data_IF_674722852430
#
_entry.id   IF_674722852430
#
_cell.length_a   1.000
_cell.length_b   1.000
_cell.length_c   1.000
_cell.angle_alpha   90.00
_cell.angle_beta   90.00
_cell.angle_gamma   90.00
#
_symmetry.space_group_name_H-M   'P 1'
#
loop_
_entity.id
_entity.type
_entity.pdbx_description
1 polymer ?
#
# COMPACT_ATOMS: atom_id res chain seq x y z
N UNK A 1 -24.30 22.08 -24.89
CA UNK A 1 -23.44 20.82 -24.40
C UNK A 1 -22.83 21.55 -23.10
N UNK A 2 -21.59 22.88 -23.17
CA UNK A 2 -20.80 23.41 -22.51
C UNK A 2 -21.23 23.37 -20.87
N UNK A 3 -22.60 23.77 -20.91
CA UNK A 3 -23.32 24.44 -19.40
C UNK A 3 -23.62 23.22 -18.74
N UNK A 4 -24.13 22.12 -19.59
CA UNK A 4 -24.83 20.85 -18.54
C UNK A 4 -23.57 19.70 -18.10
N UNK A 5 -22.63 19.87 -18.95
CA UNK A 5 -21.01 19.48 -18.36
C UNK A 5 -20.42 20.38 -17.03
N UNK A 6 -20.53 21.37 -17.26
CA UNK A 6 -19.92 22.09 -16.20
C UNK A 6 -20.49 21.91 -14.89
N UNK A 7 -21.92 21.91 -14.75
CA UNK A 7 -22.60 21.26 -13.37
C UNK A 7 -22.51 19.62 -13.05
N UNK A 8 -22.42 19.10 -14.10
CA UNK A 8 -22.09 17.60 -13.36
C UNK A 8 -20.64 17.47 -13.12
N UNK A 9 -19.42 18.23 -13.38
CA UNK A 9 -17.92 18.46 -12.39
C UNK A 9 -18.38 18.90 -11.56
N UNK A 10 -18.72 19.76 -11.29
CA UNK A 10 -18.99 20.98 -9.93
C UNK A 10 -19.58 19.95 -8.97
N UNK A 11 -21.17 18.93 -9.07
CA UNK A 11 -21.57 18.39 -8.48
C UNK A 11 -20.77 17.43 -8.03
N UNK A 12 -19.86 16.53 -8.85
CA UNK A 12 -19.25 15.73 -8.80
C UNK A 12 -17.77 15.47 -7.66
N UNK A 13 -17.33 16.71 -7.28
CA UNK A 13 -16.57 17.14 -6.51
C UNK A 13 -17.13 17.53 -5.57
N UNK A 14 -18.27 18.15 -5.18
CA UNK A 14 -19.32 18.53 -3.85
C UNK A 14 -19.50 16.77 -3.04
N UNK A 15 -19.94 15.86 -3.73
CA UNK A 15 -20.07 14.47 -3.66
C UNK A 15 -18.66 13.82 -3.27
N UNK A 16 -17.40 13.69 -3.81
CA UNK A 16 -16.22 13.90 -3.48
C UNK A 16 -16.19 14.11 -1.91
N UNK A 17 -16.07 14.85 -1.79
CA UNK A 17 -15.84 16.28 -0.55
C UNK A 17 -16.71 15.43 1.14
N UNK A 18 -18.35 15.42 -0.13
CA UNK A 18 -19.30 15.03 1.35
C UNK A 18 -18.80 13.74 1.69
N UNK A 19 -18.29 12.65 0.61
CA UNK A 19 -18.23 11.29 1.09
C UNK A 19 -16.77 11.37 1.95
N UNK A 20 -15.69 12.36 1.66
CA UNK A 20 -14.78 12.40 2.29
C UNK A 20 -14.49 12.62 3.66
N UNK A 21 -15.60 13.85 3.94
CA UNK A 21 -15.61 14.11 5.00
C UNK A 21 -16.22 12.94 6.28
N UNK A 22 -17.53 12.30 5.49
CA UNK A 22 -17.91 11.01 6.24
C UNK A 22 -17.30 9.92 6.50
N UNK A 23 -16.43 9.69 5.59
CA UNK A 23 -15.44 8.85 5.49
C UNK A 23 -14.07 9.14 6.62
N UNK A 24 -13.41 10.29 6.57
CA UNK A 24 -12.81 10.57 7.81
C UNK A 24 -13.15 10.75 8.73
N UNK A 25 -14.28 11.05 9.43
CA UNK A 25 -14.80 10.97 10.61
C UNK A 25 -15.38 9.68 11.04
N UNK A 26 -15.21 8.58 10.46
CA UNK A 26 -15.29 7.75 10.44
C UNK A 26 -14.29 6.55 10.92
N UNK A 27 -13.35 6.26 11.98
CA UNK A 27 -12.33 5.44 12.64
C UNK A 27 -12.56 4.01 12.02
N UNK A 28 -11.32 4.16 10.61
CA UNK A 28 -11.20 2.30 10.51
C UNK A 28 -9.87 2.20 10.40
N UNK A 29 -9.06 2.03 11.77
CA UNK A 29 -7.94 1.33 11.78
C UNK A 29 -7.62 -0.41 11.21
N UNK A 30 -6.98 -0.57 10.60
CA UNK A 30 -6.90 -1.75 10.31
C UNK A 30 -7.59 -3.26 11.07
N UNK A 31 -8.40 -4.37 10.86
CA UNK A 31 -9.45 -5.04 11.90
C UNK A 31 -10.51 -4.10 12.32
N UNK A 32 -10.86 -2.94 11.97
CA UNK A 32 -11.52 -2.11 12.33
C UNK A 32 -12.78 -1.37 11.33
N UNK A 33 -12.70 -2.01 10.03
CA UNK A 33 -12.98 -1.35 8.81
C UNK A 33 -14.96 -1.17 8.77
N UNK A 34 -15.64 -1.74 9.68
CA UNK A 34 -17.00 -1.97 9.21
C UNK A 34 -17.74 -0.75 9.31
N UNK A 35 -17.84 0.25 10.18
CA UNK A 35 -18.40 1.30 9.93
C UNK A 35 -18.05 1.90 8.67
N UNK A 36 -17.30 2.37 8.42
CA UNK A 36 -16.45 2.74 7.06
C UNK A 36 -16.78 2.54 5.60
N UNK A 37 -16.80 0.71 5.71
CA UNK A 37 -17.38 -0.03 4.77
C UNK A 37 -18.84 0.14 4.86
N UNK A 38 -19.99 0.03 5.70
CA UNK A 38 -20.97 0.40 5.68
C UNK A 38 -21.51 1.56 5.12
N UNK A 39 -20.48 3.01 5.29
CA UNK A 39 -20.96 4.19 4.69
C UNK A 39 -20.59 3.95 3.30
N UNK A 40 -19.54 3.37 2.53
CA UNK A 40 -19.20 3.29 1.26
C UNK A 40 -20.32 2.44 0.66
N UNK A 41 -21.14 1.19 1.06
CA UNK A 41 -22.00 0.55 0.95
C UNK A 41 -23.55 1.49 0.72
N UNK A 42 -23.45 1.78 1.68
CA UNK A 42 -24.98 3.05 1.10
C UNK A 42 -24.59 3.88 0.39
N UNK A 43 -23.62 4.71 0.11
CA UNK A 43 -23.05 5.75 -0.71
C UNK A 43 -23.37 4.77 -2.56
N UNK A 44 -23.09 3.65 -2.46
CA UNK A 44 -23.48 3.37 -3.47
C UNK A 44 -24.80 2.57 -3.81
N UNK A 45 -25.71 2.22 -2.39
CA UNK A 45 -27.01 2.09 -2.65
C UNK A 45 -27.71 3.30 -3.15
N UNK A 46 -27.35 4.43 -2.50
CA UNK A 46 -27.94 5.32 -3.22
C UNK A 46 -27.87 5.75 -4.53
N UNK A 47 -26.87 5.69 -5.71
CA UNK A 47 -26.82 5.47 -6.81
C UNK A 47 -27.38 4.66 -7.55
N UNK A 48 -28.01 4.26 -7.00
CA UNK A 48 -28.87 2.64 -7.38
C UNK A 48 -27.41 1.58 -8.13
N UNK A 49 -26.69 1.54 -7.33
CA UNK A 49 -25.98 0.12 -7.89
C UNK A 49 -26.00 -0.68 -6.93
N UNK A 50 -25.56 -2.09 -7.85
CA UNK A 50 -25.41 -3.31 -6.57
C UNK A 50 -24.04 -2.92 -6.23
N UNK A 51 -24.44 -3.71 -4.58
CA UNK A 51 -23.26 -3.41 -3.80
C UNK A 51 -23.09 -4.70 -2.39
N UNK A 52 -22.14 -5.15 -2.35
CA UNK A 52 -22.12 -5.60 -1.22
C UNK A 52 -20.81 -5.92 -0.22
N UNK A 53 -20.76 -6.10 0.91
CA UNK A 53 -19.36 -5.98 1.87
C UNK A 53 -19.00 -8.04 2.26
N UNK A 54 -18.11 -8.35 1.04
CA UNK A 54 -17.59 -9.76 1.09
C UNK A 54 -16.60 -10.29 2.54
N UNK A 55 -16.64 -11.79 2.57
CA UNK A 55 -16.07 -12.31 4.15
C UNK A 55 -14.85 -11.16 4.04
N UNK A 56 -13.98 -10.85 3.51
CA UNK A 56 -12.62 -10.09 4.07
C UNK A 56 -13.57 -8.76 4.68
N UNK A 57 -14.35 -8.08 4.38
CA UNK A 57 -14.89 -6.93 4.65
C UNK A 57 -14.91 -5.61 3.47
N UNK A 58 -14.33 -6.13 2.06
CA UNK A 58 -14.34 -5.41 1.16
C UNK A 58 -15.62 -5.09 0.37
N UNK A 59 -15.92 -3.68 0.30
CA UNK A 59 -16.93 -2.90 -0.43
C UNK A 59 -16.85 -3.52 -1.71
N UNK A 60 -17.55 -4.40 -2.39
CA UNK A 60 -17.66 -4.29 -3.66
C UNK A 60 -18.84 -3.97 -4.62
N UNK A 61 -18.43 -2.85 -5.81
CA UNK A 61 -19.71 -2.39 -6.53
C UNK A 61 -19.30 -2.95 -7.64
N UNK A 62 -19.67 -4.29 -8.46
CA UNK A 62 -19.13 -4.20 -9.71
C UNK A 62 -20.21 -3.52 -10.83
N UNK A 63 -19.56 -3.12 -12.25
CA UNK A 63 -20.20 -2.99 -12.80
C UNK A 63 -19.85 -3.46 -14.65
N UNK A 64 -19.12 -2.53 -15.43
CA UNK A 64 -18.06 -2.91 -16.28
C UNK A 64 -16.49 -3.56 -16.28
N UNK A 65 -16.19 -4.42 -16.13
CA UNK A 65 -15.08 -4.79 -15.54
C UNK A 65 -14.13 -4.31 -16.66
N UNK A 66 -14.64 -3.56 -17.90
CA UNK A 66 -13.00 -3.05 -18.28
C UNK A 66 -11.94 -2.10 -17.93
N UNK A 67 -12.79 -1.28 -16.66
CA UNK A 67 -11.80 -0.96 -15.62
C UNK A 67 -12.10 -1.16 -14.11
N UNK A 68 -11.21 -1.64 -13.18
CA UNK A 68 -12.07 -1.63 -11.67
C UNK A 68 -11.13 -0.15 -11.38
N UNK A 69 -11.08 0.68 -10.23
CA UNK A 69 -11.12 1.37 -9.48
C UNK A 69 -10.95 1.14 -8.00
N UNK A 70 -9.72 0.42 -7.27
CA UNK A 70 -9.67 0.65 -6.10
C UNK A 70 -8.79 1.57 -5.12
N UNK A 71 -9.13 1.45 -3.80
CA UNK A 71 -8.38 1.73 -3.09
C UNK A 71 -8.60 1.57 -2.05
N UNK A 72 -7.60 1.63 -0.63
CA UNK A 72 -7.89 0.56 0.77
C UNK A 72 -9.00 1.61 1.75
N UNK A 73 -9.93 1.32 2.85
CA UNK A 73 -10.73 1.65 3.66
C UNK A 73 -10.24 1.56 5.11
N UNK A 74 -8.78 1.12 5.27
CA UNK A 74 -8.15 1.24 6.36
C UNK A 74 -6.86 2.07 6.45
N UNK A 75 -6.71 2.54 7.82
CA UNK A 75 -5.94 3.17 8.38
C UNK A 75 -4.80 2.70 9.06
N UNK A 76 -3.49 3.46 9.33
CA UNK A 76 -3.09 3.03 10.56
C UNK A 76 -3.63 3.54 11.76
N UNK A 77 -3.03 3.01 12.90
CA UNK A 77 -3.33 3.27 14.58
C UNK A 77 -2.87 5.03 14.58
N UNK A 78 -3.55 5.43 15.61
CA UNK A 78 -3.50 7.30 15.93
C UNK A 78 -4.37 7.63 15.68
N UNK A 79 -4.62 8.52 16.57
CA UNK A 79 -5.92 9.28 16.56
C UNK A 79 -5.16 10.88 16.07
N UNK A 80 -6.26 11.51 14.86
CA UNK A 80 -5.64 13.03 14.45
C UNK A 80 -6.79 13.68 14.31
N UNK A 81 -7.08 14.22 15.39
CA UNK A 81 -8.83 15.12 15.26
C UNK A 81 -9.29 15.82 13.84
N UNK A 82 -10.17 14.86 13.75
CA UNK A 82 -11.02 15.63 12.47
C UNK A 82 -11.09 16.79 12.53
N UNK A 83 -11.26 17.96 11.30
CA UNK A 83 -11.10 19.48 11.64
C UNK A 83 -11.23 19.69 10.08
N UNK A 84 -12.60 20.61 9.95
CA UNK A 84 -12.59 21.39 8.19
C UNK A 84 -12.64 22.46 9.03
N UNK A 85 -11.50 23.41 8.36
CA UNK A 85 -11.24 24.91 8.26
C UNK A 85 -10.68 25.72 7.16
N UNK A 86 -11.28 26.78 6.93
CA UNK A 86 -11.00 27.86 6.32
C UNK A 86 -9.63 28.61 6.08
N UNK A 87 -8.48 27.95 5.67
CA UNK A 87 -7.34 28.90 5.35
C UNK A 87 -6.80 29.52 4.41
N UNK A 88 -5.94 30.81 4.48
CA UNK A 88 -5.72 31.22 3.40
C UNK A 88 -4.83 30.37 2.55
N UNK A 89 -4.92 30.77 0.91
CA UNK A 89 -4.69 29.57 0.38
C UNK A 89 -3.16 29.67 0.27
N UNK A 90 -2.24 30.93 0.41
CA UNK A 90 -1.12 31.14 0.31
C UNK A 90 -0.22 30.77 1.90
N UNK A 91 -1.44 29.68 2.54
CA UNK A 91 -0.72 29.29 3.74
C UNK A 91 -0.58 27.07 3.42
N UNK A 92 -1.26 26.99 2.29
CA UNK A 92 -1.74 25.73 1.63
C UNK A 92 -0.83 25.37 0.96
N UNK A 93 -0.11 24.15 1.16
CA UNK A 93 1.06 23.45 0.00
C UNK A 93 0.33 22.81 -0.70
N UNK A 94 -0.07 23.15 -2.00
CA UNK A 94 -0.56 22.09 -3.03
C UNK A 94 0.11 21.93 -3.79
N UNK A 95 -0.35 20.12 -3.53
CA UNK A 95 0.93 19.25 -4.44
C UNK A 95 0.82 19.98 -6.09
N UNK A 96 2.16 19.39 -6.37
CA UNK A 96 2.68 19.92 -7.93
C UNK A 96 2.18 20.97 -8.54
N UNK A 97 1.64 21.30 -9.57
CA UNK A 97 1.39 22.82 -10.21
C UNK A 97 0.07 23.25 -9.88
N UNK A 98 -0.69 23.04 -9.30
CA UNK A 98 -2.09 23.91 -8.83
C UNK A 98 -1.88 24.82 -7.91
N UNK A 99 -2.44 25.75 -8.41
CA UNK A 99 -2.97 26.95 -7.70
C UNK A 99 -4.61 27.48 -7.74
N UNK A 100 -4.62 27.92 -6.80
CA UNK A 100 -6.25 28.82 -7.21
C UNK A 100 -5.76 30.34 -6.96
N UNK A 101 -6.91 30.67 -7.23
CA UNK A 101 -7.30 32.69 -7.56
C UNK A 101 -8.39 32.92 -6.26
N UNK A 102 -8.89 31.90 -5.34
CA UNK A 102 -9.17 31.99 -4.63
C UNK A 102 -8.34 32.54 -3.10
N UNK A 103 -9.00 33.74 -2.44
CA UNK A 103 -8.05 33.96 -0.90
C UNK A 103 -7.95 32.84 -0.43
N UNK A 104 -9.11 32.06 0.09
CA UNK A 104 -8.99 30.97 0.94
C UNK A 104 -9.18 29.58 0.57
N UNK A 105 -8.75 28.76 0.69
CA UNK A 105 -9.37 27.25 0.83
C UNK A 105 -9.88 26.13 2.09
N UNK A 106 -10.68 25.63 2.03
CA UNK A 106 -11.21 24.90 2.62
C UNK A 106 -10.09 23.19 2.93
N UNK A 107 -9.40 23.04 4.09
CA UNK A 107 -8.81 21.94 4.58
C UNK A 107 -9.16 21.13 5.26
N UNK A 108 -9.27 19.66 4.83
CA UNK A 108 -9.83 18.71 5.74
C UNK A 108 -8.68 17.98 6.57
N UNK A 109 -8.56 18.09 7.96
CA UNK A 109 -8.09 17.53 8.17
C UNK A 109 -8.18 15.97 9.27
N UNK A 110 -7.49 14.84 9.21
CA UNK A 110 -7.74 13.77 10.08
C UNK A 110 -6.98 12.55 9.49
N UNK A 111 -7.58 11.37 10.56
CA UNK A 111 -6.45 10.26 10.09
C UNK A 111 -6.97 9.71 8.69
N UNK A 112 -6.07 9.62 7.79
CA UNK A 112 -6.61 9.16 6.30
C UNK A 112 -7.13 9.69 5.78
N UNK A 113 -7.23 10.84 5.68
CA UNK A 113 -7.84 12.02 4.52
C UNK A 113 -6.95 12.15 3.06
N UNK A 114 -5.50 11.95 3.20
CA UNK A 114 -4.46 11.63 2.34
C UNK A 114 -4.46 9.62 1.92
N UNK A 115 -4.17 9.52 3.09
CA UNK A 115 -3.96 7.68 2.91
C UNK A 115 -5.07 6.86 3.37
N UNK A 116 -6.17 6.43 2.35
CA UNK A 116 -6.35 6.90 1.49
C UNK A 116 -7.92 6.77 1.09
N UNK A 117 -8.71 7.68 1.99
CA UNK A 117 -10.05 8.00 2.40
C UNK A 117 -9.82 9.18 0.54
N UNK A 118 -8.80 9.64 0.98
CA UNK A 118 -9.35 10.86 -0.19
C UNK A 118 -9.12 10.45 -1.77
N UNK A 119 -8.12 9.25 -1.93
CA UNK A 119 -8.46 8.53 -3.14
C UNK A 119 -9.54 7.58 -3.19
N UNK A 120 -9.84 6.87 -2.29
CA UNK A 120 -11.32 6.30 -2.05
C UNK A 120 -12.44 6.85 -1.99
N UNK A 121 -12.81 8.12 -2.12
CA UNK A 121 -14.10 8.87 -2.29
C UNK A 121 -13.71 9.25 -3.84
N UNK A 122 -12.93 9.85 -4.10
CA UNK A 122 -13.00 10.17 -5.30
C UNK A 122 -13.26 8.92 -6.26
N UNK A 123 -12.62 7.76 -6.14
CA UNK A 123 -12.78 7.17 -7.01
C UNK A 123 -14.32 6.22 -7.08
N UNK A 124 -14.80 6.06 -5.79
CA UNK A 124 -16.30 5.45 -5.16
C UNK A 124 -16.99 6.65 -6.09
N UNK A 125 -17.16 8.07 -6.35
CA UNK A 125 -18.18 8.88 -7.09
C UNK A 125 -17.83 9.01 -8.45
N UNK A 126 -16.27 8.77 -8.93
CA UNK A 126 -16.43 8.21 -10.34
C UNK A 126 -16.64 7.16 -10.94
N UNK A 127 -16.54 5.94 -9.58
CA UNK A 127 -17.22 4.84 -10.37
C UNK A 127 -18.79 4.98 -10.59
N UNK A 128 -19.63 5.37 -9.25
CA UNK A 128 -21.30 5.56 -9.26
C UNK A 128 -21.82 6.07 -10.63
N UNK A 129 -20.81 7.00 -10.97
CA UNK A 129 -20.88 7.98 -12.49
C UNK A 129 -20.63 7.38 -13.81
N UNK A 130 -19.51 6.61 -13.55
CA UNK A 130 -19.07 6.29 -15.24
C UNK A 130 -19.59 4.76 -15.20
N UNK A 131 -20.23 3.68 -13.85
CA UNK A 131 -20.36 2.64 -14.02
C UNK A 131 -18.83 1.47 -14.28
N UNK A 132 -17.89 2.53 -14.05
CA UNK A 132 -16.96 1.78 -13.80
C UNK A 132 -17.14 0.44 -12.22
N UNK A 133 -15.88 -0.73 -12.57
CA UNK A 133 -16.50 -1.86 -11.16
C UNK A 133 -15.36 -1.01 -10.20
N UNK A 134 -15.77 -1.14 -8.47
CA UNK A 134 -15.49 -0.57 -7.53
C UNK A 134 -15.02 -1.27 -6.79
N UNK A 135 -14.18 -1.24 -6.10
CA UNK A 135 -13.41 -2.64 -4.75
C UNK A 135 -12.58 -1.42 -3.54
N UNK A 136 -13.16 -1.16 -2.29
CA UNK A 136 -13.19 -0.59 -1.33
C UNK A 136 -12.10 -2.06 -0.37
N UNK A 137 -11.09 -1.74 -0.53
CA UNK A 137 -10.12 -3.06 0.07
C UNK A 137 -9.96 -2.63 1.70
N UNK A 138 -9.83 -3.69 2.50
CA UNK A 138 -9.20 -3.74 3.68
C UNK A 138 -7.90 -4.82 3.82
N UNK A 139 -7.34 -4.13 4.95
CA UNK A 139 -5.83 -4.54 5.37
C UNK A 139 -5.04 -4.42 4.81
N UNK A 140 -4.64 -3.18 4.26
CA UNK A 140 -3.49 -2.91 3.12
C UNK A 140 -2.33 -2.51 3.33
N UNK A 141 -2.72 -1.75 4.90
CA UNK A 141 -1.55 -1.19 5.53
C UNK A 141 -1.01 -2.21 6.59
N UNK A 142 -1.45 -3.72 6.46
CA UNK A 142 -0.80 -4.63 7.65
C UNK A 142 -0.39 -5.78 6.25
N UNK A 143 -0.96 -6.25 6.07
CA UNK A 143 -1.37 -7.62 5.12
C UNK A 143 -1.64 -7.53 3.45
N UNK A 144 -2.76 -6.57 3.34
CA UNK A 144 -3.32 -6.67 2.06
C UNK A 144 -4.35 -8.07 2.11
N UNK A 145 -5.09 -8.06 2.91
CA UNK A 145 -5.67 -9.53 3.05
C UNK A 145 -7.10 -9.25 2.79
N UNK A 146 -7.61 -8.04 1.94
CA UNK A 146 -8.41 -7.57 1.02
C UNK A 146 -8.30 -8.19 -0.37
N UNK A 147 -6.82 -7.44 -0.91
CA UNK A 147 -7.15 -7.57 -2.28
C UNK A 147 -6.43 -9.21 -2.32
N UNK A 148 -5.55 -9.37 -1.31
CA UNK A 148 -5.55 -11.05 -1.62
C UNK A 148 -6.84 -11.70 -1.73
N UNK A 149 -7.97 -11.63 -0.83
CA UNK A 149 -9.22 -12.11 -0.80
C UNK A 149 -9.51 -12.43 -2.26
N UNK A 150 -9.53 -10.99 -2.63
CA UNK A 150 -10.15 -10.69 -3.97
C UNK A 150 -9.50 -11.62 -5.03
N UNK A 151 -8.39 -11.67 -5.20
CA UNK A 151 -7.79 -12.45 -6.37
C UNK A 151 -7.56 -13.73 -6.42
N UNK A 152 -7.89 -14.26 -5.01
CA UNK A 152 -8.06 -15.59 -4.79
C UNK A 152 -9.83 -16.23 -5.21
N UNK A 153 -10.61 -15.40 -4.46
CA UNK A 153 -11.91 -15.71 -5.05
C UNK A 153 -12.31 -15.68 -6.59
N UNK A 154 -11.68 -14.66 -7.08
CA UNK A 154 -12.47 -13.89 -8.62
C UNK A 154 -11.88 -14.91 -9.91
N UNK A 155 -12.87 -15.30 -10.28
CA UNK A 155 -12.36 -16.21 -11.50
C UNK A 155 -12.44 -14.86 -12.72
N UNK A 156 -11.30 -14.85 -13.64
CA UNK A 156 -11.03 -13.62 -14.28
C UNK A 156 -9.89 -12.50 -13.97
N UNK A 157 -9.76 -11.65 -14.75
CA UNK A 157 -9.27 -10.00 -14.51
C UNK A 157 -10.00 -8.92 -15.09
N UNK A 158 -9.91 -7.92 -14.55
CA UNK A 158 -10.10 -6.70 -15.11
C UNK A 158 -9.54 -6.38 -16.42
N UNK A 159 -9.35 -5.89 -17.44
CA UNK A 159 -8.98 -5.21 -18.42
C UNK A 159 -8.26 -4.36 -18.21
N UNK A 160 -8.25 -3.82 -17.03
CA UNK A 160 -7.02 -2.66 -16.58
C UNK A 160 -8.04 -2.33 -14.78
N UNK A 161 -6.95 -2.04 -13.95
CA UNK A 161 -6.57 -2.00 -12.55
C UNK A 161 -5.96 -0.69 -12.34
N UNK A 162 -6.58 0.34 -11.55
CA UNK A 162 -6.38 1.73 -11.27
C UNK A 162 -6.62 1.65 -9.63
N UNK A 163 -5.70 1.55 -8.63
CA UNK A 163 -5.12 1.66 -7.25
C UNK A 163 -5.23 3.13 -6.89
N UNK A 164 -5.91 3.78 -6.11
CA UNK A 164 -5.91 5.20 -5.80
C UNK A 164 -5.05 5.00 -4.40
N UNK A 165 -4.05 5.78 -4.82
CA UNK A 165 -2.73 5.87 -3.09
C UNK A 165 -2.52 7.77 -3.39
N UNK A 166 -1.95 8.56 -2.39
CA UNK A 166 -1.23 9.11 -2.39
C UNK A 166 0.01 9.74 -2.99
N UNK A 167 -0.42 9.79 -4.43
CA UNK A 167 0.57 10.22 -5.31
C UNK A 167 0.60 11.20 -5.45
N UNK A 168 -0.04 12.59 -4.84
CA UNK A 168 -0.37 13.69 -5.84
C UNK A 168 -1.02 13.79 -6.71
N UNK A 169 -2.20 14.83 -7.34
CA UNK A 169 -2.90 14.96 -8.46
C UNK A 169 -2.33 14.78 -9.80
N UNK A 170 -1.15 15.15 -9.94
CA UNK A 170 -0.16 14.97 -11.13
C UNK A 170 0.61 13.78 -11.09
N UNK A 171 0.68 12.97 -9.90
CA UNK A 171 1.63 11.98 -9.79
C UNK A 171 0.85 10.52 -10.74
N UNK A 172 1.71 9.91 -11.23
CA UNK A 172 1.23 8.36 -11.83
C UNK A 172 2.03 7.10 -11.32
N UNK A 173 2.29 6.74 -10.19
CA UNK A 173 3.20 5.74 -9.91
C UNK A 173 2.93 4.26 -10.70
N UNK A 174 4.03 4.07 -11.27
CA UNK A 174 4.23 3.05 -12.14
C UNK A 174 4.83 1.66 -11.35
N UNK A 175 5.63 1.83 -10.17
CA UNK A 175 6.24 0.83 -9.95
C UNK A 175 6.10 0.79 -8.13
N UNK A 176 6.15 -0.40 -7.69
CA UNK A 176 6.28 -0.45 -6.18
C UNK A 176 7.36 -1.85 -5.93
N UNK A 177 8.51 -1.37 -5.10
CA UNK A 177 8.88 -2.60 -4.42
C UNK A 177 7.83 -3.71 -3.83
N UNK A 178 8.57 -5.20 -4.39
CA UNK A 178 7.92 -6.13 -3.23
C UNK A 178 9.06 -6.21 -1.99
N UNK A 179 8.18 -7.36 -1.56
CA UNK A 179 8.66 -7.48 0.28
C UNK A 179 8.76 -9.05 0.55
N UNK A 180 10.00 -9.42 0.94
CA UNK A 180 10.24 -10.49 1.33
C UNK A 180 10.45 -10.48 3.26
N UNK A 181 9.48 -11.07 3.69
CA UNK A 181 9.76 -11.58 5.43
C UNK A 181 9.56 -12.59 6.09
N UNK A 182 10.54 -13.04 6.71
CA UNK A 182 11.02 -14.02 7.48
C UNK A 182 11.50 -14.22 9.20
N UNK A 183 11.22 -15.42 9.70
CA UNK A 183 11.63 -15.33 11.15
C UNK A 183 12.95 -16.31 11.10
N UNK A 184 13.92 -15.91 11.29
CA UNK A 184 15.40 -16.69 11.61
C UNK A 184 15.11 -17.41 12.47
N UNK A 185 15.26 -18.58 13.16
CA UNK A 185 14.90 -19.16 14.56
C UNK A 185 16.31 -20.36 14.73
N UNK A 186 17.21 -20.37 15.65
CA UNK A 186 17.87 -21.09 16.16
C UNK A 186 18.62 -21.44 17.47
N UNK A 187 18.82 -22.62 17.68
CA UNK A 187 19.36 -22.66 19.31
C UNK A 187 20.20 -23.45 18.97
N UNK A 188 21.27 -23.41 20.06
CA UNK A 188 22.37 -24.16 20.87
C UNK A 188 22.32 -24.48 21.91
N UNK A 189 23.37 -25.17 22.01
CA UNK A 189 23.58 -26.24 23.50
C UNK A 189 24.35 -24.79 24.63
N UNK A 190 23.45 -24.53 25.89
CA UNK A 190 24.11 -23.48 26.63
C UNK A 190 26.08 -23.47 26.67
N UNK A 191 26.59 -22.87 26.70
CA UNK A 191 28.55 -23.11 27.06
C UNK A 191 28.67 -22.12 27.69
N UNK A 192 29.85 -21.90 28.09
CA UNK A 192 30.62 -21.39 29.00
C UNK A 192 31.06 -20.28 28.19
N UNK A 193 31.55 -18.99 28.08
CA UNK A 193 31.95 -17.87 27.40
C UNK A 193 33.05 -18.02 26.82
N UNK A 194 34.17 -18.54 27.46
CA UNK A 194 35.45 -19.47 26.89
C UNK A 194 35.23 -20.25 25.75
N UNK A 195 33.91 -20.65 25.48
CA UNK A 195 34.19 -21.88 23.98
C UNK A 195 34.10 -20.92 22.70
N UNK A 196 35.11 -21.48 22.05
CA UNK A 196 35.09 -20.84 20.42
C UNK A 196 33.84 -20.80 19.45
N UNK A 197 32.76 -21.74 20.09
CA UNK A 197 32.03 -22.32 18.87
C UNK A 197 31.07 -21.00 19.55
N UNK A 198 30.30 -20.43 18.12
CA UNK A 198 29.33 -19.77 18.46
C UNK A 198 28.06 -20.37 19.31
N UNK A 199 27.19 -19.16 19.58
CA UNK A 199 25.96 -19.71 20.09
C UNK A 199 25.03 -19.42 19.13
N UNK A 200 23.80 -19.31 19.21
CA UNK A 200 22.08 -19.19 18.58
C UNK A 200 22.62 -17.86 18.03
N UNK A 201 22.73 -16.80 18.99
CA UNK A 201 22.64 -15.38 18.43
C UNK A 201 23.65 -15.07 17.77
N UNK A 202 24.81 -15.98 18.03
CA UNK A 202 26.39 -15.22 16.83
C UNK A 202 25.73 -15.73 15.81
N UNK A 203 25.45 -16.52 15.87
CA UNK A 203 25.14 -17.31 14.04
C UNK A 203 23.82 -16.70 13.36
N UNK A 204 22.93 -16.30 14.22
CA UNK A 204 22.08 -14.99 13.81
C UNK A 204 22.52 -13.89 13.45
N UNK A 205 23.45 -13.52 13.83
CA UNK A 205 24.14 -12.14 13.89
C UNK A 205 24.90 -12.61 12.46
N UNK A 206 25.78 -13.40 12.31
CA UNK A 206 26.56 -13.51 11.21
C UNK A 206 26.07 -14.26 9.94
N UNK A 207 25.03 -14.64 9.75
CA UNK A 207 23.96 -15.19 8.83
C UNK A 207 23.11 -13.93 8.38
N UNK A 208 23.07 -12.72 9.36
CA UNK A 208 22.18 -11.49 9.00
C UNK A 208 23.48 -10.33 8.11
N UNK A 209 24.59 -10.37 9.19
CA UNK A 209 25.46 -9.41 8.24
C UNK A 209 26.08 -9.98 6.76
N UNK A 210 26.48 -11.49 6.94
CA UNK A 210 26.32 -11.96 5.40
C UNK A 210 25.24 -11.16 3.97
N UNK A 211 24.11 -11.38 4.54
CA UNK A 211 23.17 -10.73 3.73
C UNK A 211 22.70 -9.74 4.22
N UNK A 212 22.93 -8.93 4.55
CA UNK A 212 23.01 -7.65 4.67
C UNK A 212 24.53 -7.16 3.52
N UNK A 213 25.57 -7.46 4.00
CA UNK A 213 26.52 -7.39 2.99
C UNK A 213 26.92 -7.46 1.50
N UNK A 214 25.71 -8.62 1.00
CA UNK A 214 25.00 -8.85 -0.25
C UNK A 214 24.41 -8.06 -1.06
N UNK A 215 23.86 -7.02 -0.43
CA UNK A 215 22.76 -6.49 -1.09
C UNK A 215 23.18 -5.08 -0.31
N UNK A 216 24.43 -4.32 -0.10
CA UNK A 216 25.29 -3.38 0.00
C UNK A 216 26.08 -3.17 -1.39
N UNK A 217 25.81 -1.67 -1.74
CA UNK A 217 26.59 -1.19 -2.34
C UNK A 217 27.82 -0.06 -2.60
N UNK A 218 28.68 -0.20 -3.12
CA UNK A 218 29.98 1.13 -2.43
C UNK A 218 29.64 2.44 -3.23
N UNK A 219 28.45 2.14 -4.82
CA UNK A 219 28.71 3.42 -4.96
C UNK A 219 26.52 3.62 -5.20
N UNK A 220 26.66 4.83 -5.21
CA UNK A 220 25.08 5.91 -4.88
C UNK A 220 24.01 4.68 -6.06
N UNK A 221 23.10 3.83 -5.31
CA UNK A 221 21.75 3.82 -6.24
C UNK A 221 20.94 3.83 -5.78
N UNK A 222 19.74 4.45 -6.42
CA UNK A 222 18.46 5.01 -6.35
C UNK A 222 17.83 4.10 -5.04
N UNK A 223 16.83 3.98 -4.08
CA UNK A 223 16.46 3.41 -3.19
C UNK A 223 15.46 2.28 -3.46
N UNK A 224 14.83 2.77 -4.34
CA UNK A 224 14.19 2.12 -4.87
C UNK A 224 14.65 1.24 -5.76
N UNK A 225 15.84 0.80 -6.42
CA UNK A 225 16.96 0.25 -7.49
C UNK A 225 17.26 -0.89 -6.69
N UNK A 226 17.26 -0.70 -5.41
CA UNK A 226 18.37 -1.71 -4.20
C UNK A 226 17.39 -2.61 -3.82
N UNK A 227 17.88 -3.92 -3.21
CA UNK A 227 17.77 -4.35 -2.41
C UNK A 227 17.79 -3.49 -0.77
N UNK A 228 17.09 -3.59 -0.18
CA UNK A 228 17.02 -3.04 1.34
C UNK A 228 17.07 -3.78 2.70
N UNK A 229 17.97 -4.11 3.28
CA UNK A 229 17.51 -4.82 4.26
C UNK A 229 17.35 -4.49 5.61
N UNK A 230 16.62 -5.20 6.64
CA UNK A 230 16.30 -4.84 7.94
C UNK A 230 15.34 -5.87 8.79
N UNK A 231 16.74 -5.83 10.06
CA UNK A 231 16.26 -6.61 10.81
C UNK A 231 15.20 -5.61 11.82
N UNK A 232 13.69 -6.01 12.16
CA UNK A 232 12.36 -5.89 12.80
C UNK A 232 12.25 -6.19 14.03
N UNK A 233 12.80 -7.05 14.28
CA UNK A 233 12.75 -7.68 15.82
C UNK A 233 13.85 -8.57 16.30
N UNK A 234 14.16 -8.75 17.56
CA UNK A 234 14.88 -9.68 18.08
C UNK A 234 14.68 -10.42 19.21
N UNK A 235 14.69 -11.45 19.54
CA UNK A 235 14.28 -11.88 20.75
C UNK A 235 15.70 -12.99 21.10
N UNK A 236 15.82 -13.30 22.67
CA UNK A 236 16.62 -14.16 22.49
C UNK A 236 17.61 -14.51 23.53
N UNK A 237 17.75 -15.19 23.95
CA UNK A 237 18.95 -15.63 25.35
C UNK A 237 18.90 -16.80 25.69
N UNK A 238 19.52 -17.20 27.43
CA UNK A 238 19.51 -18.41 27.78
C UNK A 238 18.11 -18.97 28.38
N UNK A 239 17.97 -19.96 27.73
CA UNK A 239 16.48 -21.03 28.19
C UNK A 239 16.36 -20.59 29.34
N UNK A 240 15.21 -20.87 30.05
CA UNK A 240 14.62 -21.09 31.16
C UNK A 240 15.01 -22.56 31.71
N UNK A 241 15.91 -23.39 31.41
CA UNK A 241 15.92 -24.24 32.40
C UNK A 241 17.76 -23.93 31.96
N UNK A 242 18.48 -23.45 31.54
CA UNK A 242 19.90 -22.90 31.47
C UNK A 242 20.77 -23.73 30.65
N UNK A 243 19.78 -24.54 29.73
CA UNK A 243 20.50 -25.87 28.78
C UNK A 243 20.82 -25.21 27.42
N UNK A 244 20.07 -24.58 27.41
CA UNK A 244 19.90 -23.66 25.84
C UNK A 244 20.18 -22.33 25.74
N UNK A 245 20.75 -21.79 24.59
CA UNK A 245 20.99 -20.38 23.90
C UNK A 245 19.80 -20.33 22.40
N UNK A 246 18.81 -19.90 22.78
CA UNK A 246 17.86 -19.37 22.14
C UNK A 246 17.73 -18.34 20.95
N UNK A 247 17.32 -17.64 20.03
CA UNK A 247 17.02 -16.92 19.24
C UNK A 247 16.04 -16.33 17.99
N UNK A 248 14.75 -15.57 18.05
CA UNK A 248 14.35 -15.34 16.88
C UNK A 248 14.83 -14.33 16.37
N UNK A 249 14.69 -14.18 15.29
CA UNK A 249 15.14 -12.38 14.96
C UNK A 249 13.87 -12.64 13.45
N UNK A 250 13.26 -10.86 13.46
CA UNK A 250 12.57 -11.06 12.33
C UNK A 250 12.98 -9.99 11.29
N UNK A 251 13.07 -10.27 10.17
CA UNK A 251 13.45 -9.40 9.19
C UNK A 251 12.37 -9.38 7.86
N UNK A 252 13.03 -8.02 6.96
CA UNK A 252 12.42 -7.31 6.37
C UNK A 252 13.34 -7.49 4.95
N UNK A 253 13.00 -7.46 3.80
CA UNK A 253 13.77 -7.48 2.65
C UNK A 253 12.94 -7.10 1.33
N UNK A 254 13.37 -5.64 1.41
CA UNK A 254 12.54 -4.75 -0.08
C UNK A 254 13.20 -5.42 -1.28
N UNK A 255 12.22 -5.69 -1.86
CA UNK A 255 12.72 -6.55 -3.53
C UNK A 255 12.42 -5.43 -4.78
N UNK A 256 13.41 -4.74 -5.01
CA UNK A 256 13.40 -4.15 -6.60
C UNK A 256 12.72 -4.97 -7.54
N UNK A 257 11.94 -4.08 -8.86
CA UNK A 257 12.18 -5.46 -9.57
C UNK A 257 12.76 -5.88 -10.63
N UNK A 258 14.04 -5.48 -10.45
CA UNK A 258 14.86 -6.36 -11.06
C UNK A 258 15.41 -7.96 -10.73
N UNK A 259 14.24 -8.28 -9.48
CA UNK A 259 14.65 -9.95 -8.25
C UNK A 259 13.02 -10.17 -8.74
N UNK A 260 13.29 -11.06 -8.20
CA UNK A 260 11.66 -12.25 -7.86
C UNK A 260 12.08 -12.21 -6.10
N UNK A 261 11.20 -12.73 -5.51
CA UNK A 261 11.08 -12.81 -3.45
C UNK A 261 12.13 -14.12 -3.99
N UNK A 262 11.72 -14.98 -4.89
CA UNK A 262 12.56 -15.96 -4.59
C UNK A 262 13.77 -16.24 -4.97
N UNK A 263 14.24 -15.35 -6.05
CA UNK A 263 15.74 -15.13 -6.14
C UNK A 263 16.46 -14.63 -5.08
N UNK A 264 16.13 -13.43 -4.12
CA UNK A 264 16.17 -12.87 -2.69
C UNK A 264 16.29 -14.10 -1.89
N UNK A 265 15.13 -14.77 -1.45
CA UNK A 265 14.90 -15.78 -0.61
C UNK A 265 16.14 -17.19 -0.76
N UNK A 266 16.53 -17.56 -2.08
CA UNK A 266 17.99 -18.30 -2.54
C UNK A 266 18.96 -18.01 -2.41
N UNK A 267 19.69 -16.43 -2.07
CA UNK A 267 20.94 -15.90 -1.63
C UNK A 267 20.55 -16.38 -0.52
N UNK A 268 19.30 -15.47 0.25
CA UNK A 268 19.65 -15.36 1.63
C UNK A 268 19.48 -16.60 2.57
N UNK A 269 18.87 -18.07 1.90
CA UNK A 269 18.95 -19.12 2.62
C UNK A 269 20.31 -19.46 1.77
N UNK A 270 21.35 -19.34 0.86
CA UNK A 270 22.63 -19.78 0.77
C UNK A 270 23.36 -19.30 1.57
N UNK A 271 23.09 -18.26 2.93
CA UNK A 271 23.77 -18.16 4.01
C UNK A 271 23.54 -18.80 5.05
N UNK A 272 22.81 -19.59 4.95
CA UNK A 272 22.54 -20.30 6.48
C UNK A 272 23.80 -21.35 6.53
N UNK A 273 24.20 -21.38 7.97
CA UNK A 273 25.30 -22.18 8.12
C UNK A 273 24.18 -22.94 9.53
N UNK A 274 23.87 -22.21 10.34
CA UNK A 274 22.92 -23.19 11.08
C UNK A 274 21.72 -22.14 11.31
N UNK A 275 20.98 -22.69 12.19
CA UNK A 275 19.50 -21.87 12.09
C UNK A 275 18.56 -21.99 11.16
N UNK A 276 17.08 -22.00 11.04
CA UNK A 276 16.27 -22.03 9.51
C UNK A 276 15.48 -20.52 9.75
N UNK A 277 15.18 -19.91 8.78
CA UNK A 277 14.19 -18.89 8.08
C UNK A 277 12.98 -19.62 7.69
N UNK A 278 12.02 -19.16 8.47
CA UNK A 278 10.39 -19.63 8.22
C UNK A 278 10.19 -18.12 7.48
N UNK A 279 10.05 -18.21 5.86
CA UNK A 279 9.46 -17.22 5.12
C UNK A 279 8.04 -17.21 5.22
N UNK A 280 7.57 -16.17 5.78
CA UNK A 280 6.12 -16.02 6.25
C UNK A 280 4.96 -14.54 5.42
N UNK A 281 6.18 -13.56 4.86
CA UNK A 281 5.12 -12.85 3.76
C UNK A 281 6.02 -12.72 2.59
N UNK A 282 5.38 -12.55 1.68
CA UNK A 282 6.04 -12.31 0.25
C UNK A 282 5.38 -11.83 -0.62
N UNK A 283 5.96 -10.71 -1.15
CA UNK A 283 4.91 -9.71 -2.27
C UNK A 283 5.71 -9.39 -3.14
N UNK A 284 5.50 -9.57 -4.86
CA UNK A 284 6.41 -9.72 -5.61
C UNK A 284 6.56 -8.46 -6.13
N UNK A 285 7.45 -7.49 -6.56
CA UNK A 285 7.87 -6.07 -6.91
C UNK A 285 6.91 -6.18 -8.28
N UNK A 286 6.30 -4.73 -8.41
CA UNK A 286 5.50 -4.34 -9.90
C UNK A 286 6.36 -2.97 -10.32
N UNK A 287 6.39 -3.16 -11.79
CA UNK A 287 7.19 -1.99 -12.65
C UNK A 287 6.21 -2.10 -14.13
N UNK A 288 5.43 -1.04 -14.02
CA UNK A 288 4.07 -0.86 -15.33
C UNK A 288 4.81 -0.03 -16.27
N UNK A 289 4.79 -0.45 -17.56
CA UNK A 289 4.91 0.87 -18.78
C UNK A 289 4.53 1.61 -18.73
N UNK A 290 4.87 2.85 -18.65
CA UNK A 290 4.55 4.31 -18.69
C UNK A 290 3.83 4.54 -20.09
N UNK A 291 3.94 3.26 -20.74
CA UNK A 291 3.13 3.29 -22.64
C UNK A 291 2.06 2.72 -22.68
N UNK A 292 1.61 2.11 -21.33
CA UNK A 292 0.00 1.49 -21.14
C UNK A 292 -1.10 2.27 -21.55
N UNK A 293 -2.26 2.04 -21.98
CA UNK A 293 -3.22 2.82 -22.24
C UNK A 293 -3.63 4.02 -21.04
N UNK A 294 -3.87 2.98 -19.74
CA UNK A 294 -4.25 3.61 -18.58
C UNK A 294 -3.19 4.77 -18.17
N UNK A 295 -1.44 4.66 -18.47
CA UNK A 295 -0.68 5.61 -18.27
C UNK A 295 -0.90 6.64 -19.31
N UNK A 296 -1.15 6.40 -20.17
CA UNK A 296 -1.18 7.69 -21.58
C UNK A 296 -2.98 8.30 -21.47
N UNK A 297 -3.68 7.66 -20.88
CA UNK A 297 -5.05 8.22 -20.71
C UNK A 297 -5.13 9.32 -19.42
N UNK A 298 -4.36 8.82 -17.82
CA UNK A 298 -3.92 9.70 -17.01
C UNK A 298 -2.86 11.15 -17.68
N UNK A 299 -2.12 10.95 -18.57
CA UNK A 299 -1.53 12.15 -18.56
C UNK A 299 -2.07 12.75 -19.51
N UNK A 300 -2.81 12.51 -20.14
CA UNK A 300 -3.94 13.21 -20.95
C UNK A 300 -4.82 13.89 -20.27
N UNK A 301 -5.17 13.49 -19.18
CA UNK A 301 -6.43 14.12 -18.35
C UNK A 301 -5.26 14.71 -17.33
N UNK A 302 -4.38 14.87 -17.01
CA UNK A 302 -3.48 15.97 -16.21
C UNK A 302 -3.21 16.84 -16.89
N UNK A 303 -3.26 16.55 -18.08
CA UNK A 303 -2.36 17.94 -18.82
C UNK A 303 -3.45 19.04 -19.79
N UNK A 304 -4.81 18.31 -19.91
CA UNK A 304 -6.34 19.26 -20.14
C UNK A 304 -6.46 19.84 -18.29
N UNK A 305 -6.51 19.41 -17.51
CA UNK A 305 -6.45 19.92 -16.26
C UNK A 305 -5.50 21.06 -15.80
N UNK A 306 -4.42 21.45 -16.80
CA UNK A 306 -3.66 22.36 -16.80
C UNK A 306 -2.70 21.95 -15.75
N UNK A 307 -2.40 20.04 -15.27
CA UNK A 307 -1.26 20.18 -14.39
C UNK A 307 0.15 19.20 -15.63
N UNK A 308 1.29 19.01 -15.03
CA UNK A 308 2.06 18.33 -15.59
C UNK A 308 2.55 16.92 -14.85
N UNK A 309 2.16 15.59 -15.44
CA UNK A 309 2.26 14.27 -15.39
C UNK A 309 3.66 14.06 -15.03
N UNK A 310 3.84 13.04 -13.86
CA UNK A 310 5.06 13.15 -13.25
C UNK A 310 4.71 11.21 -13.07
N UNK A 311 5.74 10.42 -13.37
CA UNK A 311 5.92 9.35 -13.47
C UNK A 311 6.71 9.01 -12.23
N UNK A 312 5.84 8.26 -10.90
CA UNK A 312 6.64 7.62 -10.06
C UNK A 312 6.94 6.74 -9.70
N UNK A 313 7.92 6.50 -8.96
CA UNK A 313 7.99 5.24 -7.88
C UNK A 313 7.97 4.77 -6.88
N UNK A 314 7.43 4.12 -5.91
CA UNK A 314 7.31 3.61 -4.31
C UNK A 314 8.48 3.00 -4.03
N UNK A 315 8.88 3.13 -2.89
CA UNK A 315 9.55 2.26 -2.24
C UNK A 315 8.97 1.49 -1.21
N UNK A 316 7.64 1.71 -1.09
CA UNK A 316 6.75 0.65 -0.52
C UNK A 316 6.63 -0.27 -0.90
N UNK A 317 5.24 -1.41 -0.51
CA UNK A 317 3.90 -2.08 -0.88
C UNK A 317 3.21 -1.64 -1.35
N UNK A 318 1.78 -1.94 -2.32
CA UNK A 318 0.75 -1.70 -1.86
C UNK A 318 -0.24 -2.85 -2.24
N UNK A 319 -1.70 -2.73 -2.38
CA UNK A 319 -1.91 -3.53 -2.99
C UNK A 319 -2.21 -3.83 -4.22
N UNK A 320 -1.79 -2.90 -5.35
CA UNK A 320 -1.28 -2.84 -6.81
C UNK A 320 0.00 -4.36 -6.76
N UNK A 321 0.95 -4.85 -5.97
CA UNK A 321 1.30 -5.49 -5.91
C UNK A 321 1.14 -6.87 -5.84
N UNK A 322 -0.50 -7.08 -5.03
CA UNK A 322 -0.54 -8.24 -5.35
C UNK A 322 -1.99 -8.86 -6.68
N UNK A 323 -2.27 -7.29 -7.24
CA UNK A 323 -3.21 -7.30 -8.59
C UNK A 323 -2.24 -7.43 -9.50
N UNK A 324 -1.13 -7.10 -9.60
CA UNK A 324 -0.56 -7.45 -10.88
C UNK A 324 0.35 -8.70 -10.62
N UNK A 325 0.52 -9.30 -9.53
CA UNK A 325 1.18 -10.61 -9.55
C UNK A 325 -0.07 -11.90 -9.67
N UNK A 326 -1.13 -11.79 -10.47
CA UNK A 326 -2.27 -12.10 -10.16
C UNK A 326 -3.54 -11.92 -11.47
N UNK A 327 -3.33 -10.79 -11.83
CA UNK A 327 -3.88 -10.15 -13.13
C UNK A 327 -3.05 -9.52 -14.15
#
# INVERSE_FOLDING_TARGET
MSELEGDVEGAGAGEARDLLVELVSTPSVTGEEGAAASALQAFFEGHDREVWIDDAGNVRAPADDGVLLTSHIDTVPGDIPVGLEERPAEDVAFGGSRTTDDDTVTVLTGRGSVDAKGCLAAMAVVAARTGASFLGVTGEEVDSRGSRHVVAEREGSPDAVINGEPSGWEGITLGYRGLLAGTYVATSESGHSSRPENNAIQDALDWWERVDAEFSHDEWVPVFDRVTTKPVDVDGGISEDGLSVEVTMDVQLRVPPEYTTDEIREIADGYLENGTVHWHDRVEPVMMSARTPVARAFRGAIRGEGGEPHLLRKTGTSDMNVFADHW
#
